data_IF_139647361272
#
_entry.id   IF_139647361272
#
_cell.length_a   1.000
_cell.length_b   1.000
_cell.length_c   1.000
_cell.angle_alpha   90.00
_cell.angle_beta   90.00
_cell.angle_gamma   90.00
#
_symmetry.space_group_name_H-M   'P 1'
#
loop_
_entity.id
_entity.type
_entity.pdbx_description
1 polymer ?
#
# COMPACT_ATOMS: atom_id res chain seq x y z
N UNK A 1 -34.57 -5.23 -1.48
CA UNK A 1 -35.60 -4.90 -0.43
C UNK A 1 -34.02 -5.31 0.90
N UNK A 2 -33.48 -4.02 1.24
CA UNK A 2 -31.98 -4.25 2.62
C UNK A 2 -33.10 -4.55 4.07
N UNK A 3 -32.96 -5.75 4.60
CA UNK A 3 -32.86 -5.77 6.04
C UNK A 3 -31.63 -5.33 6.64
N UNK A 4 -31.33 -4.31 7.19
CA UNK A 4 -30.66 -3.53 7.84
C UNK A 4 -31.17 -4.16 9.31
N UNK A 5 -29.94 -4.78 10.19
CA UNK A 5 -30.42 -5.22 11.62
C UNK A 5 -28.94 -4.32 12.30
N UNK A 6 -29.36 -2.86 12.52
CA UNK A 6 -28.36 -2.65 13.34
C UNK A 6 -28.90 -3.04 14.95
N UNK A 7 -27.46 -3.23 15.55
CA UNK A 7 -27.40 -4.30 16.80
C UNK A 7 -27.11 -3.01 17.73
N UNK A 8 -28.01 -2.86 18.37
CA UNK A 8 -27.36 -1.45 19.52
C UNK A 8 -26.70 -1.81 20.90
N UNK A 9 -25.76 -1.72 20.85
CA UNK A 9 -25.15 -1.80 22.98
C UNK A 9 -25.41 -0.15 23.34
N UNK A 10 -25.49 -0.99 24.80
CA UNK A 10 -25.83 0.40 25.72
C UNK A 10 -24.52 0.67 26.84
N UNK A 11 -23.84 1.39 26.36
CA UNK A 11 -22.83 1.91 27.53
C UNK A 11 -23.04 2.48 28.81
N UNK A 12 -22.82 2.07 29.85
CA UNK A 12 -23.33 3.17 31.19
C UNK A 12 -22.07 3.22 32.09
N UNK A 13 -22.30 4.64 31.76
CA UNK A 13 -21.14 5.70 32.75
C UNK A 13 -21.63 6.19 34.07
N UNK A 14 -21.32 5.54 35.59
CA UNK A 14 -21.21 6.19 36.36
C UNK A 14 -20.46 7.03 37.21
N UNK A 15 -21.04 8.66 36.84
CA UNK A 15 -20.34 9.29 37.44
C UNK A 15 -21.51 10.65 38.16
N UNK A 16 -20.72 10.40 39.33
CA UNK A 16 -21.70 10.63 40.34
C UNK A 16 -22.85 11.86 40.14
N UNK A 17 -24.26 10.69 40.09
CA UNK A 17 -25.75 11.16 39.65
C UNK A 17 -25.89 11.26 38.68
N UNK A 18 -25.53 11.15 37.58
CA UNK A 18 -26.58 11.03 36.17
C UNK A 18 -25.79 10.07 35.30
N UNK A 19 -26.96 9.07 35.16
CA UNK A 19 -26.75 7.95 33.99
C UNK A 19 -27.00 8.36 32.47
N UNK A 20 -26.08 8.74 32.16
CA UNK A 20 -25.94 9.35 30.79
C UNK A 20 -25.81 7.82 29.47
N UNK A 21 -26.69 7.86 28.98
CA UNK A 21 -27.20 6.97 27.96
C UNK A 21 -26.37 7.05 26.77
N UNK A 22 -25.49 6.64 26.50
CA UNK A 22 -24.94 6.43 25.26
C UNK A 22 -24.92 5.72 24.25
N UNK A 23 -25.41 5.93 23.20
CA UNK A 23 -25.66 5.12 22.25
C UNK A 23 -24.37 4.71 20.99
N UNK A 24 -23.47 4.05 21.33
CA UNK A 24 -22.68 3.91 20.61
C UNK A 24 -23.56 2.76 19.46
N UNK A 25 -23.08 3.43 18.27
CA UNK A 25 -23.21 2.88 17.04
C UNK A 25 -22.14 1.92 16.78
N UNK A 26 -21.92 1.04 16.32
CA UNK A 26 -20.90 0.09 15.92
C UNK A 26 -21.10 0.98 14.22
N UNK A 27 -20.32 2.26 14.15
CA UNK A 27 -19.93 2.37 12.69
C UNK A 27 -19.14 1.67 12.49
N UNK A 28 -19.59 1.16 11.35
CA UNK A 28 -18.39 0.64 10.46
C UNK A 28 -17.51 1.22 9.87
N UNK A 29 -15.83 1.28 10.67
CA UNK A 29 -15.24 1.88 10.53
C UNK A 29 -15.29 1.93 8.80
N UNK A 30 -15.65 2.88 8.23
CA UNK A 30 -15.34 3.52 6.93
C UNK A 30 -13.84 2.95 6.90
N UNK A 31 -12.89 1.78 6.10
CA UNK A 31 -12.04 2.09 5.94
C UNK A 31 -11.37 3.23 5.16
N UNK A 32 -10.41 3.60 5.71
CA UNK A 32 -10.04 4.83 4.95
C UNK A 32 -9.50 4.68 3.27
N UNK A 33 -10.16 5.50 2.61
CA UNK A 33 -10.29 5.08 0.97
C UNK A 33 -8.69 4.92 0.39
N UNK A 34 -8.94 5.32 -1.06
CA UNK A 34 -7.59 5.41 -1.61
C UNK A 34 -6.70 6.93 -1.38
N UNK A 35 -5.82 6.87 -1.27
CA UNK A 35 -5.00 8.16 -0.86
C UNK A 35 -4.96 9.26 -1.66
N UNK A 36 -5.33 10.09 -1.08
CA UNK A 36 -6.21 11.56 -1.69
C UNK A 36 -4.27 11.74 -2.46
N UNK A 37 -4.78 12.32 -4.03
CA UNK A 37 -3.51 12.60 -4.90
C UNK A 37 -2.71 11.69 -5.14
N UNK A 38 -3.13 10.44 -5.27
CA UNK A 38 -2.23 9.03 -5.39
C UNK A 38 -1.35 9.09 -6.48
N UNK A 39 -2.03 9.50 -7.59
CA UNK A 39 -1.25 9.75 -8.91
C UNK A 39 -0.21 10.68 -8.84
N UNK A 40 -0.20 11.85 -8.52
CA UNK A 40 0.44 12.78 -8.16
C UNK A 40 1.98 12.64 -7.44
N UNK A 41 1.43 11.87 -5.90
CA UNK A 41 2.43 11.33 -4.89
C UNK A 41 2.73 10.36 -5.51
N UNK A 42 2.92 9.44 -6.09
CA UNK A 42 3.57 8.13 -6.69
C UNK A 42 4.51 8.58 -7.65
N UNK A 43 4.00 9.61 -8.55
CA UNK A 43 4.63 10.21 -9.64
C UNK A 43 6.21 10.68 -9.05
N UNK A 44 5.45 11.76 -8.34
CA UNK A 44 6.35 12.80 -7.59
C UNK A 44 7.89 11.89 -6.92
N UNK A 45 7.04 10.95 -6.28
CA UNK A 45 8.27 10.23 -5.24
C UNK A 45 8.84 9.45 -6.86
N UNK A 46 8.38 8.78 -7.79
CA UNK A 46 9.50 8.19 -8.72
C UNK A 46 10.45 9.78 -9.49
N UNK A 47 9.97 10.49 -9.39
CA UNK A 47 11.06 11.63 -10.22
C UNK A 47 11.75 11.89 -8.76
N UNK A 48 11.43 12.08 -7.70
CA UNK A 48 12.40 12.28 -6.76
C UNK A 48 13.87 11.34 -6.01
N UNK A 49 12.79 10.24 -6.66
CA UNK A 49 13.76 8.93 -6.97
C UNK A 49 15.04 8.56 -7.54
N UNK A 50 14.48 9.01 -8.97
CA UNK A 50 15.78 8.93 -10.37
C UNK A 50 16.65 10.00 -10.08
N UNK A 51 16.26 11.13 -9.94
CA UNK A 51 16.78 12.85 -9.43
C UNK A 51 17.64 12.55 -8.40
N UNK A 52 17.48 12.27 -7.20
CA UNK A 52 18.09 12.63 -5.72
C UNK A 52 18.90 10.94 -5.18
N UNK A 53 17.96 9.73 -5.60
CA UNK A 53 18.30 8.82 -4.71
C UNK A 53 19.25 7.37 -5.41
N UNK A 54 19.07 7.42 -6.94
CA UNK A 54 19.30 6.89 -7.96
C UNK A 54 19.94 7.29 -9.35
N UNK A 55 20.38 8.62 -9.42
CA UNK A 55 20.96 9.54 -10.51
C UNK A 55 21.33 8.49 -11.62
N UNK A 56 20.46 8.94 -12.63
CA UNK A 56 21.09 8.32 -14.11
C UNK A 56 20.04 7.14 -14.18
N UNK A 57 19.41 6.61 -13.59
CA UNK A 57 18.52 5.61 -13.48
C UNK A 57 17.63 6.28 -14.74
N UNK A 58 16.68 5.75 -15.86
CA UNK A 58 16.25 6.25 -17.20
C UNK A 58 14.60 5.31 -16.84
N UNK A 59 14.12 5.53 -15.55
CA UNK A 59 12.55 4.77 -15.90
C UNK A 59 11.68 6.00 -16.35
N UNK A 60 10.57 5.35 -16.73
CA UNK A 60 9.01 6.35 -17.17
C UNK A 60 8.32 6.27 -16.40
N UNK A 61 8.49 7.06 -15.60
CA UNK A 61 7.61 7.10 -14.39
C UNK A 61 6.08 7.56 -14.53
N UNK A 62 5.47 7.48 -15.97
CA UNK A 62 4.48 8.06 -16.33
C UNK A 62 3.74 6.32 -17.16
N UNK A 63 4.74 5.70 -17.37
CA UNK A 63 4.66 4.45 -17.63
C UNK A 63 4.50 3.31 -16.64
N UNK A 64 5.39 3.43 -15.52
CA UNK A 64 5.15 3.02 -14.24
C UNK A 64 4.07 3.27 -13.78
N UNK A 65 3.42 4.41 -13.63
CA UNK A 65 1.83 4.75 -13.09
C UNK A 65 1.16 4.01 -14.17
N UNK A 66 1.30 3.88 -15.23
CA UNK A 66 0.28 3.46 -15.93
C UNK A 66 -0.15 1.93 -15.87
N UNK A 67 1.16 1.63 -15.77
CA UNK A 67 0.94 -0.04 -15.51
C UNK A 67 0.65 -0.43 -13.88
N UNK A 68 1.12 0.12 -13.18
CA UNK A 68 0.22 0.33 -11.90
C UNK A 68 -1.40 0.59 -11.64
N UNK A 69 -1.85 1.46 -12.84
CA UNK A 69 -3.19 2.04 -12.68
C UNK A 69 -3.87 0.59 -13.41
N UNK A 70 -3.27 0.16 -14.37
CA UNK A 70 -4.18 -0.71 -15.07
C UNK A 70 -4.25 -1.87 -14.51
N UNK A 71 -3.37 -2.29 -13.63
CA UNK A 71 -3.31 -3.44 -12.77
C UNK A 71 -4.17 -3.61 -12.02
N UNK A 72 -4.89 -2.39 -11.19
CA UNK A 72 -5.45 -1.87 -9.99
C UNK A 72 -7.62 -1.89 -10.71
N UNK A 73 -7.10 -1.38 -11.90
CA UNK A 73 -8.64 -0.55 -12.37
C UNK A 73 -9.19 -2.03 -13.39
N UNK A 74 -8.56 -2.80 -13.56
CA UNK A 74 -9.09 -3.82 -14.41
C UNK A 74 -9.81 -5.05 -13.70
N UNK A 75 -9.89 -4.84 -12.05
CA UNK A 75 -10.29 -6.00 -11.14
C UNK A 75 -11.08 -5.24 -10.50
N UNK A 76 -12.05 -6.04 -10.21
CA UNK A 76 -13.02 -5.63 -8.93
C UNK A 76 -12.11 -5.65 -7.51
N UNK A 77 -12.14 -4.90 -6.68
CA UNK A 77 -11.61 -4.37 -5.05
C UNK A 77 -11.13 -5.40 -4.71
N UNK A 78 -11.97 -6.65 -4.36
CA UNK A 78 -10.56 -7.96 -3.58
C UNK A 78 -9.65 -8.61 -4.54
N UNK A 79 -9.97 -8.55 -5.99
CA UNK A 79 -9.93 -9.60 -6.87
C UNK A 79 -8.15 -8.97 -7.69
N UNK A 80 -7.38 -8.38 -6.98
CA UNK A 80 -6.18 -7.78 -7.47
C UNK A 80 -5.06 -8.81 -7.26
N UNK A 81 -4.48 -9.70 -8.25
CA UNK A 81 -3.12 -10.83 -7.88
C UNK A 81 -1.99 -10.41 -7.84
N UNK A 82 -1.22 -10.61 -6.95
CA UNK A 82 0.28 -10.90 -7.37
C UNK A 82 0.97 -11.01 -8.78
N UNK A 83 0.41 -11.64 -9.61
CA UNK A 83 0.54 -11.88 -11.46
C UNK A 83 0.35 -10.55 -11.87
N UNK A 84 -0.78 -9.58 -11.47
CA UNK A 84 -1.23 -8.26 -12.38
C UNK A 84 -0.52 -7.44 -12.05
N UNK A 85 0.26 -7.46 -11.23
CA UNK A 85 1.80 -6.25 -11.09
C UNK A 85 2.81 -6.61 -12.14
N UNK A 86 2.81 -7.79 -13.06
CA UNK A 86 4.15 -7.77 -13.42
C UNK A 86 4.40 -7.39 -14.57
N UNK A 87 3.93 -6.34 -15.36
CA UNK A 87 3.99 -5.39 -16.42
C UNK A 87 4.81 -4.34 -15.27
N UNK A 88 4.06 -3.92 -14.62
CA UNK A 88 4.64 -2.84 -13.60
C UNK A 88 5.85 -3.03 -13.27
N UNK A 89 6.07 -4.35 -12.70
CA UNK A 89 7.33 -4.70 -12.06
C UNK A 89 8.69 -4.66 -13.49
N UNK A 90 8.30 -5.19 -14.69
CA UNK A 90 9.11 -4.85 -15.87
C UNK A 90 9.37 -3.73 -16.16
N UNK A 91 8.84 -2.92 -16.18
CA UNK A 91 9.05 -1.43 -16.22
C UNK A 91 9.69 -0.78 -15.09
N UNK A 92 9.97 -1.52 -14.24
CA UNK A 92 11.00 -0.97 -13.21
C UNK A 92 11.63 -2.14 -12.62
N UNK A 93 12.95 -2.40 -13.78
CA UNK A 93 13.97 -3.55 -13.76
C UNK A 93 15.27 -2.77 -12.55
N UNK A 94 16.12 -3.40 -11.65
CA UNK A 94 16.19 -2.58 -10.36
C UNK A 94 17.45 -3.64 -10.65
N UNK A 95 18.62 -3.34 -10.69
CA UNK A 95 20.12 -3.92 -10.24
C UNK A 95 20.18 -3.04 -8.23
N UNK A 96 20.11 -4.01 -7.69
CA UNK A 96 20.95 -4.15 -5.98
C UNK A 96 21.91 -4.59 -5.64
N UNK A 97 22.59 -3.89 -4.68
CA UNK A 97 24.11 -4.59 -4.73
C UNK A 97 24.12 -5.65 -3.80
N UNK A 98 24.59 -6.26 -3.98
CA UNK A 98 24.90 -8.01 -2.82
C UNK A 98 25.25 -7.45 -1.73
N UNK A 99 24.51 -8.18 -0.29
CA UNK A 99 25.07 -7.78 0.56
C UNK A 99 24.55 -6.49 1.21
N UNK A 100 23.74 -5.51 0.69
CA UNK A 100 23.39 -4.52 1.19
C UNK A 100 21.59 -4.20 1.10
N UNK A 101 21.07 -5.55 1.33
CA UNK A 101 19.49 -6.05 1.65
C UNK A 101 19.71 -5.88 3.33
N UNK A 102 18.71 -5.29 3.55
CA UNK A 102 18.30 -5.50 5.13
C UNK A 102 16.60 -5.77 4.93
N UNK A 103 16.02 -6.99 5.04
CA UNK A 103 15.04 -7.56 5.71
C UNK A 103 14.58 -7.66 7.19
N UNK A 104 13.23 -7.24 7.44
CA UNK A 104 12.65 -6.92 8.72
C UNK A 104 11.40 -7.40 8.97
N UNK A 105 10.82 -7.50 10.10
CA UNK A 105 9.69 -8.23 10.62
C UNK A 105 9.20 -7.46 11.95
N UNK A 106 8.32 -6.68 11.80
CA UNK A 106 7.97 -5.98 13.45
C UNK A 106 8.74 -5.26 13.74
N UNK A 107 10.05 -4.86 13.19
CA UNK A 107 11.09 -4.30 13.37
C UNK A 107 11.30 -3.14 12.78
N UNK A 108 10.74 -2.89 11.82
CA UNK A 108 10.61 -1.64 10.76
C UNK A 108 10.92 -0.16 10.80
N UNK A 109 10.69 -0.21 12.52
CA UNK A 109 11.28 1.11 12.84
C UNK A 109 12.77 1.36 13.25
N UNK A 110 13.29 0.29 13.33
CA UNK A 110 14.65 -0.51 14.30
C UNK A 110 15.11 0.09 12.80
N UNK A 111 14.91 -1.12 11.82
CA UNK A 111 16.17 -1.38 10.30
C UNK A 111 16.13 -0.11 9.60
N UNK A 112 14.87 1.00 9.84
CA UNK A 112 14.97 1.69 8.59
C UNK A 112 16.00 3.11 9.71
N UNK A 113 16.07 2.94 11.15
CA UNK A 113 16.89 3.57 11.99
C UNK A 113 18.58 3.50 11.44
N UNK A 114 18.38 2.41 11.23
CA UNK A 114 19.82 1.53 11.30
C UNK A 114 20.55 1.86 9.83
N UNK A 115 19.84 2.05 8.67
CA UNK A 115 20.02 1.95 7.56
C UNK A 115 19.97 3.67 7.20
N UNK A 116 18.91 4.34 7.53
CA UNK A 116 19.73 5.92 7.54
C UNK A 116 20.99 6.46 8.52
N UNK A 117 20.67 5.63 9.10
CA UNK A 117 22.21 5.81 10.74
C UNK A 117 23.67 5.40 9.56
N UNK A 118 23.77 4.18 8.80
CA UNK A 118 24.63 3.69 8.76
C UNK A 118 24.87 4.14 6.99
N UNK A 119 23.65 4.43 6.21
CA UNK A 119 23.68 4.85 4.75
C UNK A 119 24.48 3.56 3.68
N UNK A 120 24.46 2.49 4.37
CA UNK A 120 25.13 1.48 3.77
C UNK A 120 24.37 0.34 3.18
N UNK A 121 22.66 0.59 3.55
CA UNK A 121 21.83 -0.55 3.39
C UNK A 121 20.92 0.14 2.90
N UNK A 122 19.55 -0.71 2.38
CA UNK A 122 18.88 -1.10 1.96
C UNK A 122 17.52 -1.82 2.15
N UNK A 123 16.46 -1.27 2.66
CA UNK A 123 15.20 -1.91 2.53
C UNK A 123 14.41 -2.21 1.71
N UNK A 124 13.73 -2.38 1.47
CA UNK A 124 12.52 -3.11 0.10
C UNK A 124 11.45 -1.29 0.26
N UNK A 125 11.45 -0.82 1.06
CA UNK A 125 11.04 0.86 1.21
C UNK A 125 12.10 1.52 0.12
N UNK A 126 13.02 1.28 0.15
CA UNK A 126 14.39 2.02 -0.27
C UNK A 126 14.53 1.87 -1.65
N UNK A 127 13.80 0.74 -2.19
CA UNK A 127 13.96 0.30 -3.40
C UNK A 127 12.90 1.35 -4.58
N UNK A 128 12.74 1.49 -5.65
CA UNK A 128 12.14 2.24 -6.51
C UNK A 128 10.98 2.19 -6.17
N UNK A 129 10.38 0.93 -6.31
CA UNK A 129 8.74 0.35 -6.38
C UNK A 129 8.18 0.90 -4.81
N UNK A 130 9.46 0.02 -3.77
CA UNK A 130 9.17 0.71 -2.28
C UNK A 130 9.53 1.89 -2.27
N UNK A 131 9.64 3.02 -2.55
CA UNK A 131 9.95 4.27 -2.26
C UNK A 131 8.37 4.92 -3.02
N UNK A 132 8.30 4.91 -4.10
CA UNK A 132 6.90 4.92 -4.65
C UNK A 132 5.56 4.75 -3.97
N UNK A 133 5.78 3.73 -3.32
CA UNK A 133 4.27 3.05 -2.97
C UNK A 133 3.95 3.33 -1.34
N UNK A 134 5.45 3.48 -0.53
CA UNK A 134 5.44 3.87 0.95
C UNK A 134 4.12 4.04 1.62
N UNK A 135 4.11 3.59 2.36
CA UNK A 135 2.92 4.13 3.31
C UNK A 135 1.44 4.91 2.66
N UNK A 136 1.19 4.60 1.58
CA UNK A 136 0.26 4.69 0.44
C UNK A 136 -1.03 3.59 0.68
N UNK A 137 -2.01 3.91 0.42
CA UNK A 137 -3.26 2.83 0.33
C UNK A 137 -4.03 2.92 -0.72
N UNK A 138 -4.30 2.22 -1.45
CA UNK A 138 -5.27 2.07 -2.90
C UNK A 138 -5.95 0.70 -2.82
N UNK A 139 -7.56 0.98 -3.32
CA UNK A 139 -8.00 -0.08 -3.82
C UNK A 139 -8.80 0.51 -5.28
N UNK A 140 -8.83 -0.10 -6.12
CA UNK A 140 -10.06 0.02 -7.19
C UNK A 140 -11.89 0.06 -6.52
N UNK A 141 -12.32 0.44 -7.17
CA UNK A 141 -14.44 0.50 -7.04
C UNK A 141 -14.66 -1.12 -7.50
N UNK A 142 -15.84 -1.38 -6.64
CA UNK A 142 -16.12 -2.89 -6.74
C UNK A 142 -16.58 -3.37 -8.20
N UNK A 143 -16.60 -2.30 -9.17
CA UNK A 143 -17.17 -2.94 -11.19
C UNK A 143 -15.68 -1.86 -11.32
N UNK A 144 -15.42 -3.07 -12.21
CA UNK A 144 -14.06 -2.78 -12.98
C UNK A 144 -14.19 -1.25 -13.71
N UNK A 145 -12.97 -1.05 -13.97
CA UNK A 145 -12.81 0.15 -14.90
C UNK A 145 -13.67 1.79 -14.70
N UNK A 146 -14.19 1.66 -13.15
CA UNK A 146 -14.85 3.15 -13.04
C UNK A 146 -13.63 3.65 -11.56
N UNK A 147 -12.32 3.24 -12.13
CA UNK A 147 -11.08 3.57 -11.35
C UNK A 147 -10.86 3.99 -10.31
N UNK A 148 -10.25 4.63 -8.95
CA UNK A 148 -9.91 4.15 -7.38
C UNK A 148 -10.98 4.67 -6.27
N UNK A 149 -11.19 3.78 -5.57
CA UNK A 149 -12.09 4.57 -4.69
C UNK A 149 -11.83 5.58 -3.15
N UNK A 150 -11.76 6.51 -3.39
CA UNK A 150 -11.36 7.24 -2.45
C UNK A 150 -12.18 7.74 -1.21
N UNK A 151 -13.27 6.58 -1.17
CA UNK A 151 -14.37 6.73 0.13
C UNK A 151 -14.15 5.61 0.76
N UNK A 152 -14.02 4.55 0.05
CA UNK A 152 -14.09 3.51 1.14
C UNK A 152 -12.91 2.26 0.58
N UNK A 153 -12.15 1.83 1.03
CA UNK A 153 -11.13 0.55 0.77
C UNK A 153 -11.23 -0.74 2.03
N UNK A 154 -11.31 -1.68 1.23
CA UNK A 154 -11.59 -2.85 2.32
C UNK A 154 -10.06 -3.27 3.46
N UNK A 155 -10.99 -3.66 4.43
CA UNK A 155 -9.64 -3.94 5.31
C UNK A 155 -8.82 -4.99 4.71
N UNK A 156 -7.75 -5.31 4.93
CA UNK A 156 -6.80 -6.23 4.42
C UNK A 156 -7.03 -7.70 4.60
N UNK A 157 -7.62 -8.06 6.10
CA UNK A 157 -8.33 -8.78 7.01
C UNK A 157 -9.69 -9.84 5.85
N UNK A 158 -10.19 -8.57 5.01
CA UNK A 158 -11.65 -9.01 4.33
C UNK A 158 -11.21 -9.82 3.10
N UNK A 159 -9.98 -8.98 2.26
CA UNK A 159 -10.05 -9.55 0.46
C UNK A 159 -8.93 -10.55 0.60
N UNK A 160 -9.36 -11.66 0.21
CA UNK A 160 -8.07 -12.70 -0.46
C UNK A 160 -7.09 -12.94 -1.50
N UNK A 161 -6.97 -11.37 -1.85
CA UNK A 161 -6.69 -10.39 -2.73
C UNK A 161 -6.54 -8.92 -2.90
N UNK A 162 -6.25 -8.80 -2.03
CA UNK A 162 -6.00 -7.23 -1.43
C UNK A 162 -5.09 -7.03 -2.51
N UNK A 163 -5.21 -5.72 -3.02
CA UNK A 163 -4.20 -4.91 -3.99
C UNK A 163 -3.29 -4.20 -3.76
N UNK A 164 -3.24 -3.89 -2.07
CA UNK A 164 -2.19 -3.65 -1.86
C UNK A 164 -0.94 -4.58 -1.08
N UNK A 165 -1.41 -5.75 -0.80
CA UNK A 165 -1.03 -6.46 -0.34
C UNK A 165 -0.24 -7.12 -1.40
N UNK A 166 -1.15 -7.22 -2.80
CA UNK A 166 -0.34 -7.91 -4.18
C UNK A 166 0.99 -7.07 -4.27
N UNK A 167 0.77 -6.72 -4.12
CA UNK A 167 2.03 -5.21 -4.56
C UNK A 167 3.20 -5.74 -3.87
N UNK A 168 3.06 -5.26 -2.47
CA UNK A 168 4.29 -5.82 -1.49
C UNK A 168 4.35 -6.87 -1.93
N UNK A 169 3.79 -7.77 -1.60
CA UNK A 169 4.15 -9.42 -1.92
C UNK A 169 4.82 -9.45 -3.00
N UNK A 170 4.83 -9.01 -4.12
CA UNK A 170 5.45 -8.42 -5.55
C UNK A 170 6.73 -8.47 -4.87
N UNK A 171 6.87 -7.04 -4.63
CA UNK A 171 7.99 -6.62 -4.07
C UNK A 171 8.81 -7.30 -3.21
N UNK A 172 8.71 -7.96 -2.32
CA UNK A 172 9.40 -9.12 -1.29
C UNK A 172 9.89 -9.96 -2.16
N UNK A 173 9.09 -10.65 -2.88
CA UNK A 173 9.44 -11.73 -3.95
C UNK A 173 10.39 -11.18 -5.07
N UNK A 174 10.18 -10.13 -5.73
CA UNK A 174 11.10 -9.59 -6.86
C UNK A 174 12.71 -9.11 -5.55
N UNK A 175 12.95 -8.59 -4.78
CA UNK A 175 13.86 -8.33 -4.24
C UNK A 175 14.64 -9.53 -3.25
N UNK A 176 13.64 -10.76 -2.95
CA UNK A 176 14.60 -11.80 -2.46
C UNK A 176 15.07 -12.50 -4.02
N UNK A 177 14.71 -12.37 -5.01
CA UNK A 177 15.02 -13.49 -6.23
C UNK A 177 16.17 -12.52 -6.46
N UNK A 178 16.67 -11.32 -6.33
CA UNK A 178 18.20 -10.89 -6.49
C UNK A 178 19.03 -10.57 -5.82
N UNK A 179 18.60 -11.40 -3.89
CA UNK A 179 19.74 -11.62 -3.11
C UNK A 179 20.30 -13.57 -3.63
N UNK A 180 20.07 -14.07 -4.53
CA UNK A 180 20.54 -15.34 -4.84
C UNK A 180 22.33 -15.25 -4.90
N UNK A 181 22.52 -15.78 -3.67
CA UNK A 181 24.01 -16.22 -3.68
C UNK A 181 24.03 -17.86 -4.72
#
# INVERSE_FOLDING_TARGET
MNTFKEVLYLCYFLSSGFVIVLFCTDGLTAGMGTTPNLKHIVIGRCYSYITLVWPNSRYDCEEIWREFEEAVMRKSRCNVKVKDYKRMFHATPQTLTCGKLLFWSKTRELIHSYAAATRRFWTLEDTLVGYMFNDLIWCGQEEKDRGFDFNSCPDWSTCVHHPVYSLWRQASQNVSSLTKW
#
